data_IF_488135947199
#
_entry.id   IF_488135947199
#
_cell.length_a   1.000
_cell.length_b   1.000
_cell.length_c   1.000
_cell.angle_alpha   90.00
_cell.angle_beta   90.00
_cell.angle_gamma   90.00
#
_symmetry.space_group_name_H-M   'P 1'
#
loop_
_entity.id
_entity.type
_entity.pdbx_description
1 polymer ?
#
# COMPACT_ATOMS: atom_id res chain seq x y z
N UNK A 1 -12.71 21.83 -10.67
CA UNK A 1 -11.93 20.96 -11.89
C UNK A 1 -12.73 20.13 -11.66
N UNK A 2 -13.46 19.22 -10.54
CA UNK A 2 -14.58 17.85 -10.58
C UNK A 2 -15.87 17.92 -11.38
N UNK A 3 -16.45 19.53 -11.48
CA UNK A 3 -17.35 19.85 -11.66
C UNK A 3 -17.29 19.62 -13.65
N UNK A 4 -15.96 20.02 -14.14
CA UNK A 4 -16.12 20.07 -15.27
C UNK A 4 -14.94 19.21 -16.10
N UNK A 5 -14.28 18.45 -15.38
CA UNK A 5 -13.70 17.02 -15.79
C UNK A 5 -13.76 15.80 -15.26
N UNK A 6 -13.43 14.56 -15.60
CA UNK A 6 -13.52 13.33 -14.74
C UNK A 6 -11.75 13.69 -14.28
N UNK A 7 -11.84 13.83 -12.73
CA UNK A 7 -10.83 13.65 -11.72
C UNK A 7 -10.27 12.52 -10.71
N UNK A 8 -9.60 11.68 -11.09
CA UNK A 8 -9.47 10.14 -10.75
C UNK A 8 -8.26 10.30 -9.35
N UNK A 9 -8.42 10.10 -7.96
CA UNK A 9 -7.27 10.17 -7.01
C UNK A 9 -7.30 8.80 -6.66
N UNK A 10 -5.51 8.72 -6.64
CA UNK A 10 -5.21 7.12 -5.78
C UNK A 10 -3.91 7.31 -5.63
N UNK A 11 -3.79 6.95 -4.18
CA UNK A 11 -2.41 7.28 -4.03
C UNK A 11 -1.15 5.41 -4.03
N UNK A 12 -1.78 4.95 -5.00
CA UNK A 12 -0.75 4.15 -6.03
C UNK A 12 -1.78 3.15 -6.93
N UNK A 13 -1.60 3.55 -8.14
CA UNK A 13 -2.23 3.04 -9.45
C UNK A 13 -1.63 1.70 -10.39
N UNK A 14 -0.69 0.63 -9.36
CA UNK A 14 -0.14 -0.23 -9.18
C UNK A 14 -0.95 -1.58 -9.40
N UNK A 15 -1.33 -2.42 -10.09
CA UNK A 15 -2.16 -3.23 -9.89
C UNK A 15 -1.52 -4.54 -8.86
N UNK A 16 -0.11 -4.62 -8.94
CA UNK A 16 0.06 -5.33 -7.91
C UNK A 16 0.21 -4.82 -6.23
N UNK A 17 0.09 -3.88 -6.29
CA UNK A 17 -0.19 -2.83 -5.20
C UNK A 17 -1.65 -3.15 -4.43
N UNK A 18 -2.79 -2.87 -5.35
CA UNK A 18 -3.91 -3.34 -5.20
C UNK A 18 -4.03 -4.71 -4.65
N UNK A 19 -3.35 -5.98 -5.32
CA UNK A 19 -3.70 -6.99 -5.42
C UNK A 19 -2.71 -7.58 -3.81
N UNK A 20 -1.68 -6.84 -3.69
CA UNK A 20 -0.97 -7.04 -2.32
C UNK A 20 -1.99 -6.46 -1.04
N UNK A 21 -2.45 -5.22 -1.04
CA UNK A 21 -3.54 -4.43 -0.27
C UNK A 21 -4.58 -5.58 -0.11
N UNK A 22 -5.06 -6.45 -1.14
CA UNK A 22 -6.36 -7.06 -0.43
C UNK A 22 -6.22 -8.27 0.11
N UNK A 23 -4.60 -9.03 -0.34
CA UNK A 23 -4.25 -10.44 0.52
C UNK A 23 -3.56 -10.05 1.72
N UNK A 24 -3.17 -8.43 1.68
CA UNK A 24 -2.55 -7.96 3.26
C UNK A 24 -4.47 -8.42 4.36
N UNK A 25 -4.96 -7.60 3.82
CA UNK A 25 -6.78 -7.30 4.29
C UNK A 25 -6.43 -8.68 4.74
N UNK A 26 -6.87 -9.96 3.69
CA UNK A 26 -7.30 -11.27 4.10
C UNK A 26 -6.33 -12.06 5.04
N UNK A 27 -5.25 -11.45 4.87
CA UNK A 27 -4.52 -12.53 5.92
C UNK A 27 -4.69 -11.33 7.35
N UNK A 28 -4.98 -10.50 7.57
CA UNK A 28 -4.92 -9.92 8.92
C UNK A 28 -6.81 -10.31 9.22
N UNK A 29 -7.39 -10.82 8.46
CA UNK A 29 -9.16 -11.27 8.90
C UNK A 29 -7.86 -12.81 9.27
N UNK A 30 -7.86 -13.78 8.52
CA UNK A 30 -7.48 -14.68 8.95
C UNK A 30 -6.52 -15.10 10.24
N UNK A 31 -6.15 -14.38 10.70
CA UNK A 31 -4.78 -14.61 11.53
C UNK A 31 -4.91 -13.57 12.50
N UNK A 32 -6.27 -13.17 13.13
CA UNK A 32 -6.62 -11.88 13.62
C UNK A 32 -5.34 -11.41 15.40
N UNK A 33 -4.89 -12.23 15.61
CA UNK A 33 -3.74 -12.10 16.96
C UNK A 33 -2.32 -12.14 16.64
N UNK A 34 -2.29 -12.37 15.18
CA UNK A 34 -0.93 -12.61 14.89
C UNK A 34 -0.17 -11.04 14.44
N UNK A 35 1.25 -10.82 15.22
CA UNK A 35 2.16 -9.72 14.94
C UNK A 35 1.93 -8.97 13.41
N UNK A 36 2.12 -7.64 12.81
CA UNK A 36 2.25 -7.39 11.13
C UNK A 36 3.39 -6.38 11.67
N UNK A 37 4.25 -6.48 11.01
CA UNK A 37 5.10 -5.58 10.15
C UNK A 37 4.94 -5.41 8.88
N UNK A 38 5.53 -3.99 8.64
CA UNK A 38 5.61 -3.35 7.23
C UNK A 38 6.41 -2.81 7.09
N UNK A 39 7.72 -3.34 6.10
CA UNK A 39 8.85 -2.87 5.74
C UNK A 39 8.98 -2.57 4.40
N UNK A 40 8.93 -1.14 4.03
CA UNK A 40 9.36 -0.71 3.19
C UNK A 40 10.69 0.04 2.13
N UNK A 41 11.24 -0.38 1.04
CA UNK A 41 12.54 0.23 1.02
C UNK A 41 12.34 0.89 -0.24
N UNK A 42 12.87 2.18 -0.35
CA UNK A 42 13.06 3.22 -1.70
C UNK A 42 13.99 3.59 -2.01
N UNK A 43 14.47 4.64 -2.33
CA UNK A 43 15.40 5.69 -3.04
C UNK A 43 15.86 6.62 -2.09
N UNK A 44 17.08 6.68 -1.90
CA UNK A 44 17.36 7.58 -0.67
C UNK A 44 16.78 9.16 -0.85
N UNK A 45 16.51 9.48 -2.06
CA UNK A 45 15.94 11.06 -2.31
C UNK A 45 14.56 11.14 -1.53
N UNK A 46 13.92 9.97 -1.48
CA UNK A 46 12.31 10.33 -0.90
C UNK A 46 12.37 10.69 -0.02
N UNK A 47 11.52 12.20 0.57
CA UNK A 47 11.90 12.40 1.36
C UNK A 47 10.81 11.84 2.83
N UNK A 48 9.20 11.86 2.06
CA UNK A 48 8.46 11.29 3.20
C UNK A 48 8.88 9.65 3.97
N UNK A 49 8.17 9.57 5.13
CA UNK A 49 8.39 8.42 5.77
C UNK A 49 7.38 7.98 6.80
N UNK A 50 6.65 6.88 6.65
CA UNK A 50 6.83 5.79 5.76
C UNK A 50 5.76 6.58 4.78
N UNK A 51 6.04 5.42 3.43
CA UNK A 51 5.88 6.15 2.36
C UNK A 51 4.19 5.78 2.00
N UNK A 52 3.57 6.63 1.06
CA UNK A 52 2.00 6.30 0.99
C UNK A 52 1.71 5.08 0.97
N UNK A 53 2.26 4.27 0.20
CA UNK A 53 2.01 3.01 -0.21
C UNK A 53 1.65 2.07 1.30
N UNK A 54 2.95 2.25 1.76
CA UNK A 54 2.84 1.65 3.22
C UNK A 54 1.67 2.36 4.47
N UNK A 55 1.38 2.85 4.09
CA UNK A 55 0.43 3.54 5.28
C UNK A 55 -0.67 2.82 4.34
N UNK A 56 -1.04 2.88 3.07
CA UNK A 56 -2.27 1.82 2.55
C UNK A 56 -2.44 0.70 3.03
N UNK A 57 -1.17 0.32 3.32
CA UNK A 57 -1.42 -1.66 3.27
C UNK A 57 -1.58 -1.12 4.84
N UNK A 58 -1.02 -0.39 6.02
CA UNK A 58 -1.53 -0.54 7.18
C UNK A 58 -2.72 -0.07 7.30
N UNK A 59 -3.15 0.64 6.65
CA UNK A 59 -4.68 0.98 6.43
C UNK A 59 -5.96 -0.23 6.43
N UNK A 60 -4.78 -0.90 5.36
CA UNK A 60 -5.97 -2.05 4.66
C UNK A 60 -5.69 -3.35 6.28
N UNK A 61 -5.15 -3.17 7.04
CA UNK A 61 -4.99 -3.87 8.42
C UNK A 61 -6.29 -3.01 9.69
N UNK A 62 -5.94 -2.32 9.26
CA UNK A 62 -7.07 -1.08 9.72
C UNK A 62 -8.39 -1.52 9.77
N UNK A 63 -9.01 -2.06 8.97
CA UNK A 63 -10.18 -2.57 8.40
C UNK A 63 -10.53 -3.60 9.33
N UNK A 64 -9.30 -4.68 9.35
CA UNK A 64 -10.26 -5.64 10.55
C UNK A 64 -9.74 -5.65 11.47
N UNK A 65 -8.68 -4.83 12.10
CA UNK A 65 -8.48 -4.25 13.27
C UNK A 65 -8.12 -3.02 13.79
N UNK A 66 -9.54 -2.27 13.83
CA UNK A 66 -9.56 -0.88 13.93
C UNK A 66 -8.84 -0.43 15.54
N UNK A 67 -8.97 -0.80 16.32
CA UNK A 67 -7.87 -0.63 17.79
C UNK A 67 -6.35 -0.61 17.14
N UNK A 68 -5.78 -1.28 16.33
CA UNK A 68 -4.27 -1.25 15.90
C UNK A 68 -3.61 0.38 15.68
N UNK A 69 -2.83 0.13 17.03
CA UNK A 69 -1.92 1.63 16.51
C UNK A 69 -0.68 1.32 15.30
N UNK A 70 -0.46 2.14 14.96
CA UNK A 70 1.22 2.79 13.94
C UNK A 70 2.14 3.36 14.83
N UNK A 71 2.91 2.10 14.95
CA UNK A 71 4.49 2.29 15.32
C UNK A 71 5.31 2.36 14.14
N UNK A 72 5.52 3.90 13.74
CA UNK A 72 6.68 3.81 12.66
C UNK A 72 7.86 3.74 13.07
N UNK A 73 9.15 2.94 12.60
CA UNK A 73 10.41 3.28 13.54
C UNK A 73 10.90 2.80 14.79
N UNK A 74 10.60 1.79 15.07
CA UNK A 74 11.11 1.21 16.49
C UNK A 74 12.02 1.24 16.74
N UNK A 75 12.55 1.84 17.66
CA UNK A 75 14.12 2.36 18.22
C UNK A 75 14.38 2.40 19.98
N UNK A 76 15.37 2.02 20.33
CA UNK A 76 15.81 2.19 21.86
C UNK A 76 15.27 1.19 22.50
N UNK A 77 14.74 1.04 23.55
CA UNK A 77 13.97 0.33 24.57
C UNK A 77 12.30 0.35 24.69
N UNK A 78 12.01 -0.08 23.20
CA UNK A 78 10.63 0.34 22.83
C UNK A 78 9.94 -1.37 22.90
N UNK A 79 9.79 -2.10 23.67
CA UNK A 79 8.89 -3.64 23.62
C UNK A 79 7.56 -3.52 22.16
N UNK A 80 7.53 -4.47 21.75
CA UNK A 80 6.00 -4.47 20.99
C UNK A 80 4.73 -4.58 22.07
N UNK A 81 3.85 -4.25 22.04
CA UNK A 81 2.65 -4.38 22.27
C UNK A 81 1.58 -5.30 21.07
N UNK A 82 0.83 -6.27 21.68
CA UNK A 82 -0.06 -6.94 20.62
C UNK A 82 -0.95 -6.68 19.79
N UNK A 83 -1.60 -5.11 20.05
CA UNK A 83 -2.16 -4.79 19.04
C UNK A 83 -1.91 -3.53 18.22
N UNK A 84 -0.18 -3.67 17.97
CA UNK A 84 0.03 -2.54 17.14
C UNK A 84 0.68 -3.30 15.15
N UNK A 85 0.58 -2.30 14.42
CA UNK A 85 1.38 -2.07 13.13
C UNK A 85 2.54 -1.71 13.19
N UNK A 86 3.96 -2.47 13.15
CA UNK A 86 5.23 -1.72 12.85
C UNK A 86 5.18 -1.50 11.59
N UNK A 87 5.75 -0.06 11.03
CA UNK A 87 6.51 0.03 9.93
C UNK A 87 7.87 0.59 10.08
N UNK A 88 8.58 -0.01 9.08
CA UNK A 88 10.19 -0.14 9.11
C UNK A 88 10.27 0.91 7.94
N UNK A 89 10.98 2.07 7.53
CA UNK A 89 11.30 2.79 6.36
C UNK A 89 12.73 2.43 6.29
N UNK A 90 13.07 2.22 4.65
CA UNK A 90 14.39 2.09 4.50
C UNK A 90 14.78 2.87 3.47
N UNK A 91 15.78 3.56 3.37
CA UNK A 91 16.14 4.74 2.30
C UNK A 91 17.70 4.17 1.65
N UNK A 92 17.22 3.77 0.51
CA UNK A 92 19.04 3.09 -0.22
C UNK A 92 18.84 2.93 -1.73
N UNK A 93 19.98 4.04 -2.13
CA UNK A 93 20.17 4.02 -4.11
C UNK A 93 19.36 4.63 -4.64
N UNK A 94 18.61 3.77 -5.34
CA UNK A 94 17.76 4.29 -6.70
C UNK A 94 16.80 3.16 -6.75
N UNK A 95 16.28 2.34 -5.40
CA UNK A 95 15.38 1.41 -5.13
C UNK A 95 13.85 2.42 -5.26
N UNK A 96 13.08 1.88 -6.66
CA UNK A 96 12.25 2.35 -6.82
C UNK A 96 10.62 2.19 -5.94
N UNK A 97 10.93 1.11 -5.19
CA UNK A 97 10.08 0.88 -3.99
C UNK A 97 9.77 -0.88 -3.85
N UNK A 98 10.06 -1.06 -2.64
CA UNK A 98 9.75 -2.57 -2.25
C UNK A 98 8.84 -2.30 -0.61
N UNK A 99 7.61 -2.85 -0.93
CA UNK A 99 6.72 -3.54 0.15
C UNK A 99 6.83 -5.17 0.54
N UNK A 100 7.09 -4.86 1.84
CA UNK A 100 6.76 -6.31 2.32
C UNK A 100 6.16 -6.02 3.70
N UNK A 101 4.88 -7.06 3.86
CA UNK A 101 4.16 -7.50 4.95
C UNK A 101 4.45 -8.94 5.46
N UNK A 102 4.90 -8.77 6.56
CA UNK A 102 5.18 -9.91 7.80
C UNK A 102 4.03 -9.70 8.53
N UNK A 103 3.44 -11.19 8.91
CA UNK A 103 2.43 -11.45 9.25
C UNK A 103 2.92 -12.71 10.33
N UNK A 104 2.86 -12.64 11.64
CA UNK A 104 3.56 -14.21 12.97
C UNK A 104 2.23 -14.05 13.12
N UNK A 105 1.93 -15.75 13.76
CA UNK A 105 1.38 -16.31 15.32
C UNK A 105 2.21 -17.07 15.81
N UNK A 106 3.47 -16.57 15.72
CA UNK A 106 4.67 -17.30 16.91
C UNK A 106 5.31 -18.29 16.41
N UNK A 107 4.06 -19.09 15.76
CA UNK A 107 4.64 -20.58 15.00
C UNK A 107 5.00 -20.60 13.57
N UNK A 108 4.50 -19.67 13.15
CA UNK A 108 5.01 -19.62 11.75
C UNK A 108 4.75 -17.85 11.16
N UNK A 109 5.68 -17.20 10.01
CA UNK A 109 5.89 -16.17 9.64
C UNK A 109 5.38 -16.30 7.98
N UNK A 110 4.10 -15.78 7.43
CA UNK A 110 3.77 -15.48 6.01
C UNK A 110 4.26 -13.92 5.62
N UNK A 111 5.27 -13.73 4.52
CA UNK A 111 5.79 -13.00 3.76
C UNK A 111 5.23 -12.52 2.50
N UNK A 112 4.47 -11.50 2.52
CA UNK A 112 3.89 -10.88 1.26
C UNK A 112 4.34 -9.95 1.17
N UNK A 113 5.02 -9.78 -0.23
CA UNK A 113 5.85 -9.30 -0.87
C UNK A 113 6.02 -8.43 -2.11
N UNK A 114 5.96 -7.39 -2.85
CA UNK A 114 5.76 -6.74 -3.77
C UNK A 114 7.11 -5.60 -4.08
N UNK A 115 7.48 -5.89 -5.09
CA UNK A 115 8.95 -5.29 -6.37
C UNK A 115 8.47 -4.31 -7.03
N UNK A 116 8.50 -2.97 -7.02
CA UNK A 116 8.92 -2.31 -8.47
C UNK A 116 9.94 -2.87 -9.21
N UNK A 117 10.07 -3.46 -10.41
CA UNK A 117 11.11 -3.39 -11.29
C UNK A 117 11.09 -2.58 -12.30
N UNK A 118 12.57 -1.77 -12.29
CA UNK A 118 12.80 -0.29 -12.29
C UNK A 118 12.24 -0.37 -14.15
N UNK A 119 11.65 -0.50 -14.39
CA UNK A 119 10.78 0.32 -15.33
C UNK A 119 9.32 1.12 -14.94
N UNK A 120 9.61 2.33 -14.67
CA UNK A 120 8.46 3.51 -14.53
C UNK A 120 7.48 3.12 -15.58
N UNK A 121 6.46 2.58 -14.85
CA UNK A 121 5.24 2.26 -15.93
C UNK A 121 4.21 3.55 -15.87
N UNK A 122 5.10 4.39 -17.17
CA UNK A 122 4.04 5.49 -17.01
C UNK A 122 2.86 4.72 -17.51
N UNK A 123 1.65 5.11 -16.95
CA UNK A 123 0.08 4.78 -17.17
C UNK A 123 0.00 6.17 -18.06
N UNK A 124 -0.15 5.66 -19.56
CA UNK A 124 -0.46 6.58 -20.46
C UNK A 124 -2.12 6.56 -20.31
N UNK A 125 -2.54 7.30 -19.72
CA UNK A 125 -4.21 8.11 -19.91
C UNK A 125 -4.20 8.38 -21.27
N UNK A 126 -4.21 7.27 -21.86
CA UNK A 126 -4.97 7.39 -23.63
C UNK A 126 -6.54 8.00 -23.40
N UNK A 127 -6.59 9.25 -23.22
CA UNK A 127 -7.69 9.75 -23.73
C UNK A 127 -8.11 9.50 -24.81
N UNK A 128 -9.10 8.84 -25.24
CA UNK A 128 -9.79 8.84 -26.18
C UNK A 128 -9.79 10.13 -27.56
N UNK A 129 -9.51 9.61 -28.58
CA UNK A 129 -9.61 10.83 -29.40
C UNK A 129 -10.96 11.23 -29.83
N UNK A 130 -11.61 12.32 -29.48
CA UNK A 130 -12.73 12.74 -29.68
C UNK A 130 -13.26 12.59 -31.03
N UNK A 131 -13.63 11.71 -31.92
CA UNK A 131 -14.74 12.17 -32.92
C UNK A 131 -16.09 10.86 -32.41
N UNK A 132 -16.92 11.29 -31.83
CA UNK A 132 -18.20 10.66 -31.72
C UNK A 132 -19.18 11.34 -30.51
N UNK A 133 -20.20 12.30 -30.66
CA UNK A 133 -21.07 12.85 -30.11
C UNK A 133 -21.77 11.96 -29.27
N UNK A 134 -21.55 11.40 -28.19
CA UNK A 134 -22.63 10.54 -27.26
C UNK A 134 -22.19 10.98 -26.11
N UNK A 135 -23.65 10.75 -25.33
CA UNK A 135 -23.18 11.08 -23.85
C UNK A 135 -22.13 10.66 -22.67
N UNK A 136 -21.56 10.99 -21.88
CA UNK A 136 -20.36 10.52 -21.05
C UNK A 136 -21.11 9.06 -20.67
N UNK A 137 -20.32 8.01 -20.83
CA UNK A 137 -21.04 6.80 -20.07
C UNK A 137 -19.92 6.84 -19.10
N UNK A 138 -20.26 7.36 -17.88
CA UNK A 138 -19.70 7.36 -16.33
C UNK A 138 -19.11 5.72 -16.17
N UNK A 139 -18.12 5.19 -16.75
CA UNK A 139 -17.51 3.76 -15.89
C UNK A 139 -16.64 3.75 -15.02
N UNK A 140 -17.19 3.76 -13.51
CA UNK A 140 -17.40 3.70 -12.71
C UNK A 140 -15.98 2.36 -12.09
N UNK A 141 -14.94 2.16 -12.28
CA UNK A 141 -14.38 1.37 -12.08
C UNK A 141 -13.91 1.08 -10.87
N UNK A 142 -14.81 0.50 -9.79
CA UNK A 142 -14.50 0.42 -8.43
C UNK A 142 -13.46 -1.03 -8.12
N UNK A 143 -12.21 -0.85 -8.02
CA UNK A 143 -11.29 -1.65 -7.69
C UNK A 143 -11.88 -1.84 -6.00
N UNK A 144 -11.88 -2.95 -6.01
CA UNK A 144 -12.60 -3.21 -4.38
C UNK A 144 -11.40 -3.65 -3.55
#
# INVERSE_FOLDING_TARGET
ASEQIPVFFSGNMSLGIAALRDLVREAARLFPEAEIEIVETHHSRKADAPSGTARMLAAAVQKERPEAALVCGRSGFSPRTHSEIGISSIRLGNVTGIHEVLISNGAETLSLKRMTGGCSQRVRCGLPSSSAAGSPVFTIWTIF
#
